data_IF_575863606004
#
_entry.id   IF_575863606004
#
_cell.length_a   1.000
_cell.length_b   1.000
_cell.length_c   1.000
_cell.angle_alpha   90.00
_cell.angle_beta   90.00
_cell.angle_gamma   90.00
#
_symmetry.space_group_name_H-M   'P 1'
#
loop_
_entity.id
_entity.type
_entity.pdbx_description
1 polymer ?
#
# COMPACT_ATOMS: atom_id res chain seq x y z
N UNK A 1 -5.83 -10.99 -10.01
CA UNK A 1 -6.60 -10.36 -11.49
C UNK A 1 -6.07 -9.29 -11.99
N UNK A 2 -4.79 -9.20 -13.12
CA UNK A 2 -4.51 -8.89 -13.60
C UNK A 2 -5.32 -8.45 -15.02
N UNK A 3 -5.79 -7.08 -14.87
CA UNK A 3 -6.83 -6.62 -15.86
C UNK A 3 -5.50 -6.11 -16.64
N UNK A 4 -5.36 -6.85 -18.06
CA UNK A 4 -4.65 -6.12 -19.20
C UNK A 4 -4.67 -4.67 -19.87
N UNK A 5 -4.42 -3.92 -18.72
CA UNK A 5 -4.60 -2.66 -18.52
C UNK A 5 -3.30 -1.76 -17.54
N UNK A 6 -2.05 -1.02 -18.41
CA UNK A 6 -1.84 -0.24 -17.43
C UNK A 6 -2.23 1.42 -17.85
N UNK A 7 -2.41 1.31 -16.33
CA UNK A 7 -2.70 3.06 -15.95
C UNK A 7 -1.83 3.27 -15.10
N UNK A 8 -1.78 4.51 -14.94
CA UNK A 8 -0.69 5.04 -14.10
C UNK A 8 -1.22 4.93 -12.70
N UNK A 9 -0.26 5.34 -11.69
CA UNK A 9 0.07 5.02 -10.15
C UNK A 9 -0.66 6.59 -10.06
N UNK A 10 -1.37 6.34 -8.90
CA UNK A 10 -1.57 8.05 -8.06
C UNK A 10 -1.68 7.95 -6.61
N UNK A 11 -1.80 6.67 -6.11
CA UNK A 11 -1.30 6.57 -4.94
C UNK A 11 0.07 5.63 -4.32
N UNK A 12 0.39 5.43 -3.15
CA UNK A 12 1.10 4.43 -2.87
C UNK A 12 0.41 3.72 -1.50
N UNK A 13 0.39 2.80 -1.68
CA UNK A 13 -0.11 1.95 -0.83
C UNK A 13 0.81 0.80 -0.19
N UNK A 14 0.61 0.96 1.53
CA UNK A 14 1.49 0.21 2.60
C UNK A 14 1.32 -1.60 2.63
N UNK A 15 1.48 -1.87 2.49
CA UNK A 15 1.53 -3.54 2.17
C UNK A 15 1.25 -4.07 3.49
N UNK A 16 1.69 -3.81 4.47
CA UNK A 16 1.55 -3.92 5.53
C UNK A 16 1.60 -2.18 6.16
N UNK A 17 0.24 -2.22 6.70
CA UNK A 17 -0.27 -0.62 7.29
C UNK A 17 0.77 -0.40 8.57
N UNK A 18 1.11 0.72 8.51
CA UNK A 18 2.38 1.73 9.47
C UNK A 18 1.64 1.62 10.96
N UNK A 19 0.15 1.63 10.59
CA UNK A 19 -0.68 1.57 11.96
C UNK A 19 -1.19 0.32 12.49
N UNK A 20 -0.52 -1.06 11.94
CA UNK A 20 -0.98 -2.13 12.75
C UNK A 20 0.33 -2.35 13.99
N UNK A 21 1.14 -1.34 14.45
CA UNK A 21 2.07 -1.35 15.52
C UNK A 21 1.54 -0.01 16.41
N UNK A 22 2.34 -0.07 17.83
CA UNK A 22 1.72 0.80 18.54
C UNK A 22 3.45 1.40 18.67
N UNK A 23 4.44 0.29 18.39
CA UNK A 23 5.73 0.50 18.37
C UNK A 23 6.49 1.71 18.02
N UNK A 24 6.56 3.05 18.10
CA UNK A 24 7.08 4.08 17.16
C UNK A 24 8.42 3.74 16.44
N UNK A 25 9.00 3.31 16.21
CA UNK A 25 10.17 3.11 15.79
C UNK A 25 9.75 1.74 14.47
N UNK A 26 9.02 0.90 15.36
CA UNK A 26 8.68 0.05 13.87
C UNK A 26 7.28 0.57 13.00
N UNK A 27 6.58 1.74 13.69
CA UNK A 27 5.85 2.26 13.09
C UNK A 27 6.52 3.16 11.86
N UNK A 28 7.87 4.02 12.19
CA UNK A 28 8.21 4.57 11.14
C UNK A 28 8.82 4.00 10.03
N UNK A 29 9.72 2.42 10.68
CA UNK A 29 10.28 1.48 9.47
C UNK A 29 9.05 1.37 8.38
N UNK A 30 7.81 0.91 9.22
CA UNK A 30 6.80 0.39 8.03
C UNK A 30 6.20 1.58 7.08
N UNK A 31 6.45 2.74 7.52
CA UNK A 31 6.22 4.05 7.18
C UNK A 31 7.22 3.97 5.76
N UNK A 32 8.14 3.78 6.08
CA UNK A 32 9.13 4.67 5.23
C UNK A 32 10.11 3.13 4.39
N UNK A 33 9.94 1.86 4.74
CA UNK A 33 10.66 1.01 4.08
C UNK A 33 9.94 0.70 2.60
N UNK A 34 11.18 0.84 1.60
CA UNK A 34 10.68 0.83 0.39
C UNK A 34 9.82 -0.77 -0.53
N UNK A 35 10.47 -1.34 0.71
CA UNK A 35 9.95 -2.66 0.31
C UNK A 35 8.03 -3.25 0.81
N UNK A 36 7.83 -1.85 1.33
CA UNK A 36 6.37 -1.92 1.86
C UNK A 36 5.87 -1.13 1.06
N UNK A 37 6.19 -0.89 0.30
CA UNK A 37 5.32 0.14 -0.53
C UNK A 37 5.41 0.18 -1.98
N UNK A 38 4.18 -0.02 -2.36
CA UNK A 38 3.51 -0.21 -3.66
C UNK A 38 2.50 0.80 -4.23
N UNK A 39 3.22 1.14 -5.56
CA UNK A 39 2.55 1.96 -6.41
C UNK A 39 0.94 1.58 -7.47
N UNK A 40 0.14 2.37 -6.77
CA UNK A 40 -1.04 2.09 -7.60
C UNK A 40 -2.41 2.86 -7.99
N UNK A 41 -2.99 2.84 -8.81
CA UNK A 41 -4.15 3.37 -9.71
C UNK A 41 -5.20 3.38 -8.20
N UNK A 42 -5.83 4.45 -8.11
CA UNK A 42 -7.18 5.03 -7.15
C UNK A 42 -8.25 3.71 -6.95
N UNK A 43 -8.37 3.02 -8.33
CA UNK A 43 -9.16 1.95 -8.46
C UNK A 43 -8.55 0.70 -7.58
N UNK A 44 -7.13 0.08 -7.99
CA UNK A 44 -6.67 -0.54 -7.27
C UNK A 44 -6.49 -0.31 -5.62
N UNK A 45 -6.18 0.33 -5.71
CA UNK A 45 -5.65 1.01 -4.28
C UNK A 45 -7.16 0.30 -2.98
N UNK A 46 -8.33 0.98 -3.60
CA UNK A 46 -9.42 0.66 -2.87
C UNK A 46 -10.03 -0.76 -3.14
N UNK A 47 -10.00 -1.68 -4.15
CA UNK A 47 -10.10 -2.67 -4.49
C UNK A 47 -9.14 -3.61 -3.15
N UNK A 48 -8.13 -3.66 -3.05
CA UNK A 48 -7.32 -3.93 -2.01
C UNK A 48 -7.73 -3.89 -0.66
N UNK A 49 -8.26 -2.43 -0.06
CA UNK A 49 -8.55 -2.03 1.01
C UNK A 49 -10.28 -2.83 1.42
N UNK A 50 -10.97 -2.60 0.27
CA UNK A 50 -12.28 -3.88 0.68
C UNK A 50 -12.08 -4.96 0.68
N UNK A 51 -11.10 -5.94 0.28
CA UNK A 51 -11.06 -6.98 -0.18
C UNK A 51 -10.58 -7.79 1.34
N UNK A 52 -10.00 -7.03 2.00
CA UNK A 52 -9.61 -7.33 3.33
C UNK A 52 -10.26 -6.74 4.35
#
# INVERSE_FOLDING_TARGET
MQENKTVPAEDIHHIISFMSTDDPQQRLFLAYDYDNLMSLCKQCHQKIHNKL
#
